data_IF_312021645169
#
_entry.id   IF_312021645169
#
_cell.length_a   1.000
_cell.length_b   1.000
_cell.length_c   1.000
_cell.angle_alpha   90.00
_cell.angle_beta   90.00
_cell.angle_gamma   90.00
#
_symmetry.space_group_name_H-M   'P 1'
#
loop_
_entity.id
_entity.type
_entity.pdbx_description
1 polymer ?
#
# COMPACT_ATOMS: atom_id res chain seq x y z
N UNK A 1 -36.43 -0.58 87.89
CA UNK A 1 -34.37 -0.81 88.25
C UNK A 1 -33.81 -0.95 86.60
N UNK A 2 -33.26 -0.32 85.72
CA UNK A 2 -32.55 1.13 85.70
C UNK A 2 -32.05 1.02 84.03
N UNK A 3 -31.66 1.95 83.49
CA UNK A 3 -30.57 2.38 82.40
C UNK A 3 -31.09 1.47 81.13
N UNK A 4 -31.34 1.70 79.80
CA UNK A 4 -30.69 3.28 78.80
C UNK A 4 -29.28 2.73 77.60
N UNK A 5 -29.73 2.71 76.55
CA UNK A 5 -28.63 3.46 75.72
C UNK A 5 -27.78 2.82 75.30
N UNK A 6 -26.81 2.25 74.07
CA UNK A 6 -26.34 3.45 72.91
C UNK A 6 -26.52 2.15 72.24
N UNK A 7 -26.07 2.06 70.47
CA UNK A 7 -25.71 2.66 69.75
C UNK A 7 -26.03 2.07 67.61
N UNK A 8 -26.09 3.11 67.21
CA UNK A 8 -25.58 3.43 65.42
C UNK A 8 -26.36 2.19 64.84
N UNK A 9 -27.44 2.56 64.04
CA UNK A 9 -27.71 1.50 62.84
C UNK A 9 -27.93 2.43 61.41
N UNK A 10 -26.81 2.30 60.56
CA UNK A 10 -26.75 3.03 59.18
C UNK A 10 -28.04 2.88 58.48
N UNK A 11 -28.52 3.71 58.12
CA UNK A 11 -29.47 3.48 57.14
C UNK A 11 -29.92 5.00 56.39
N UNK A 12 -28.97 5.28 55.41
CA UNK A 12 -29.48 5.60 53.97
C UNK A 12 -31.29 6.08 54.17
N UNK A 13 -31.05 7.77 54.14
CA UNK A 13 -32.25 8.09 53.99
C UNK A 13 -32.49 8.32 51.98
N UNK A 14 -32.97 6.91 51.69
CA UNK A 14 -33.93 7.24 50.23
C UNK A 14 -34.71 8.78 49.42
N UNK A 15 -33.88 9.83 49.73
CA UNK A 15 -34.54 10.94 49.56
C UNK A 15 -35.48 10.68 48.26
N UNK A 16 -36.57 10.54 47.94
CA UNK A 16 -37.33 10.19 46.86
C UNK A 16 -37.68 12.19 46.17
N UNK A 17 -37.32 12.55 45.36
CA UNK A 17 -37.96 13.99 45.27
C UNK A 17 -39.37 13.78 44.42
N UNK A 18 -40.01 14.58 45.64
CA UNK A 18 -41.50 15.23 45.41
C UNK A 18 -41.52 15.93 43.86
N UNK A 19 -41.78 14.76 42.99
CA UNK A 19 -42.00 15.80 41.76
C UNK A 19 -44.27 16.14 41.58
N UNK A 20 -43.89 17.72 42.08
CA UNK A 20 -45.38 17.98 41.87
C UNK A 20 -45.90 18.71 40.27
N UNK A 21 -46.32 17.81 39.93
CA UNK A 21 -46.35 18.23 38.24
C UNK A 21 -48.04 19.08 37.51
N UNK A 22 -47.65 20.13 38.38
CA UNK A 22 -48.69 20.81 37.84
C UNK A 22 -49.05 20.86 36.04
N UNK A 23 -49.85 20.45 35.66
CA UNK A 23 -50.42 20.14 34.25
C UNK A 23 -51.28 21.91 34.12
N UNK A 24 -50.73 22.73 33.37
CA UNK A 24 -51.49 24.09 32.49
C UNK A 24 -50.97 23.46 31.40
N UNK A 25 -52.79 23.09 30.34
CA UNK A 25 -52.97 23.22 28.72
C UNK A 25 -53.14 24.27 28.31
N UNK A 26 -51.99 24.52 27.61
CA UNK A 26 -51.77 25.45 26.61
C UNK A 26 -51.69 25.18 25.28
N UNK A 27 -52.51 25.58 24.51
CA UNK A 27 -52.09 25.28 22.69
C UNK A 27 -51.28 25.59 22.24
N UNK A 28 -50.54 24.73 21.06
CA UNK A 28 -49.79 25.21 19.43
C UNK A 28 -48.37 25.32 20.40
N UNK A 29 -47.69 23.93 19.33
CA UNK A 29 -46.36 24.01 18.77
C UNK A 29 -45.13 23.78 19.62
N UNK A 30 -44.67 22.63 18.98
CA UNK A 30 -43.01 22.64 19.32
C UNK A 30 -42.33 21.68 20.62
N UNK A 31 -42.44 20.43 20.61
CA UNK A 31 -42.14 19.76 21.97
C UNK A 31 -40.34 19.93 22.19
N UNK A 32 -40.51 20.91 23.15
CA UNK A 32 -38.80 21.56 23.70
C UNK A 32 -38.92 21.94 24.96
N UNK A 33 -39.12 20.85 25.80
CA UNK A 33 -38.75 21.61 27.38
C UNK A 33 -37.58 22.10 27.76
N UNK A 34 -38.06 23.74 28.01
CA UNK A 34 -36.87 24.66 28.20
C UNK A 34 -36.84 24.81 29.79
N UNK A 35 -35.54 23.86 30.50
CA UNK A 35 -35.54 23.69 31.73
C UNK A 35 -34.81 24.91 31.89
N UNK A 36 -35.61 26.08 32.77
CA UNK A 36 -34.46 27.57 33.36
C UNK A 36 -34.33 27.06 34.93
N UNK A 37 -32.74 26.68 34.71
CA UNK A 37 -32.48 27.13 35.73
C UNK A 37 -32.25 28.16 36.48
N UNK A 38 -32.79 28.04 37.32
CA UNK A 38 -33.09 29.16 38.56
C UNK A 38 -31.65 29.34 39.42
N UNK A 39 -31.04 30.88 38.74
CA UNK A 39 -29.97 31.35 39.21
C UNK A 39 -30.20 31.44 41.07
N UNK A 40 -30.06 30.48 42.04
CA UNK A 40 -29.43 30.72 42.81
C UNK A 40 -28.42 29.22 43.36
N UNK A 41 -27.38 29.81 44.29
CA UNK A 41 -26.44 29.26 45.06
C UNK A 41 -25.24 28.84 44.19
N UNK A 42 -23.59 28.61 44.37
CA UNK A 42 -22.72 27.99 44.30
C UNK A 42 -22.33 27.63 42.92
N UNK A 43 -21.24 28.60 42.78
CA UNK A 43 -19.85 28.17 41.67
C UNK A 43 -19.37 26.93 42.35
N UNK A 44 -18.88 26.04 41.28
CA UNK A 44 -18.14 24.78 41.07
C UNK A 44 -16.98 25.37 40.50
N UNK A 45 -15.85 25.19 40.98
CA UNK A 45 -14.98 25.46 40.59
C UNK A 45 -14.35 23.51 39.55
N UNK A 46 -14.36 24.01 38.42
CA UNK A 46 -14.18 22.96 37.83
C UNK A 46 -15.10 22.30 36.17
N UNK A 47 -15.48 23.45 35.26
CA UNK A 47 -15.93 23.69 33.94
C UNK A 47 -14.71 23.62 33.02
N UNK A 48 -14.76 22.27 32.76
CA UNK A 48 -13.41 22.16 31.45
C UNK A 48 -13.76 21.96 30.72
N UNK A 49 -13.48 23.07 29.68
CA UNK A 49 -14.01 23.60 28.31
C UNK A 49 -14.12 22.49 27.83
N UNK A 50 -15.19 21.87 27.06
CA UNK A 50 -15.78 21.08 25.95
C UNK A 50 -14.94 21.52 24.59
N UNK A 51 -14.46 20.52 24.05
CA UNK A 51 -13.78 21.04 22.92
C UNK A 51 -14.83 21.13 22.07
N UNK A 52 -14.85 22.87 21.41
CA UNK A 52 -15.77 23.29 20.07
C UNK A 52 -15.51 22.36 18.86
N UNK A 53 -17.11 22.03 18.45
CA UNK A 53 -16.60 20.79 17.25
C UNK A 53 -15.61 22.08 16.11
N UNK A 54 -15.02 21.30 15.15
CA UNK A 54 -14.03 22.39 13.98
C UNK A 54 -15.07 22.76 13.19
N UNK A 55 -15.27 23.92 13.70
CA UNK A 55 -16.60 24.62 11.97
C UNK A 55 -16.12 23.79 10.95
N UNK A 56 -16.81 23.51 10.01
CA UNK A 56 -17.03 22.98 8.86
C UNK A 56 -15.69 23.40 7.93
N UNK A 57 -15.85 25.09 8.32
CA UNK A 57 -14.77 25.78 7.13
C UNK A 57 -13.79 25.78 7.70
N UNK A 58 -13.40 25.18 8.77
CA UNK A 58 -11.66 24.89 9.04
C UNK A 58 -11.30 23.33 8.75
N UNK A 59 -12.45 22.50 8.55
CA UNK A 59 -11.91 21.35 8.62
C UNK A 59 -12.08 21.54 6.45
N UNK A 60 -13.25 21.64 6.13
CA UNK A 60 -12.79 22.68 4.29
C UNK A 60 -11.18 22.71 3.75
N UNK A 61 -10.76 23.75 4.78
CA UNK A 61 -9.35 24.00 4.32
C UNK A 61 -8.22 23.40 4.69
N UNK A 62 -8.40 22.88 5.94
CA UNK A 62 -7.60 21.47 6.53
C UNK A 62 -7.49 20.34 5.21
N UNK A 63 -8.56 20.23 4.45
CA UNK A 63 -8.75 19.40 3.37
C UNK A 63 -7.72 19.98 1.84
N UNK A 64 -8.59 20.94 2.10
CA UNK A 64 -7.35 22.05 0.91
C UNK A 64 -6.37 22.20 0.64
N UNK A 65 -6.02 22.99 1.94
CA UNK A 65 -4.24 22.54 2.09
C UNK A 65 -3.56 21.21 2.06
N UNK A 66 -4.30 20.25 2.29
CA UNK A 66 -4.25 18.38 2.57
C UNK A 66 -3.92 18.23 0.34
N UNK A 67 -5.04 18.86 -0.60
CA UNK A 67 -4.74 18.40 -1.37
C UNK A 67 -3.64 19.54 -1.92
N UNK A 68 -3.97 20.54 -1.82
CA UNK A 68 -2.93 21.67 -2.40
C UNK A 68 -1.24 21.15 -2.18
N UNK A 69 -1.18 20.94 -0.67
CA UNK A 69 0.21 19.95 -0.56
C UNK A 69 0.55 18.69 -1.55
N UNK A 70 -0.54 17.99 -1.49
CA UNK A 70 -0.09 16.70 -2.11
C UNK A 70 0.36 16.61 -3.72
N UNK A 71 -0.55 18.13 -4.52
CA UNK A 71 -0.75 18.63 -5.94
C UNK A 71 0.86 18.93 -5.61
N UNK A 72 1.67 19.90 -5.10
CA UNK A 72 2.45 20.54 -4.74
C UNK A 72 3.53 19.09 -4.84
N UNK A 73 3.47 18.45 -4.21
CA UNK A 73 4.30 17.28 -3.95
C UNK A 73 4.49 15.99 -5.05
N UNK A 74 3.36 16.17 -5.90
CA UNK A 74 3.40 15.81 -7.09
C UNK A 74 4.01 15.87 -8.22
N UNK A 75 3.79 17.70 -8.32
CA UNK A 75 4.76 18.44 -9.39
C UNK A 75 6.04 18.30 -9.19
N UNK A 76 6.79 18.44 -7.92
CA UNK A 76 8.03 18.35 -7.63
C UNK A 76 8.57 16.89 -7.82
N UNK A 77 7.67 15.80 -7.97
CA UNK A 77 7.86 14.50 -7.91
C UNK A 77 8.28 14.20 -9.75
N UNK A 78 7.35 15.00 -10.28
CA UNK A 78 7.54 14.79 -11.78
C UNK A 78 8.54 15.72 -12.30
N UNK A 79 8.56 16.93 -11.65
CA UNK A 79 9.94 17.60 -12.06
C UNK A 79 11.04 16.88 -11.69
N UNK A 80 11.21 16.54 -10.33
CA UNK A 80 12.58 15.18 -10.15
C UNK A 80 12.53 14.29 -11.17
N UNK A 81 11.67 13.66 -11.50
CA UNK A 81 11.53 12.22 -12.06
C UNK A 81 11.91 12.89 -13.99
N UNK A 82 11.72 14.36 -14.41
CA UNK A 82 11.57 13.96 -15.75
C UNK A 82 12.91 15.13 -15.61
N UNK A 83 13.91 15.65 -14.51
CA UNK A 83 15.03 16.46 -14.95
C UNK A 83 15.80 15.09 -14.16
N UNK A 84 16.05 14.95 -13.22
CA UNK A 84 16.76 14.25 -12.26
C UNK A 84 17.37 12.90 -13.09
N UNK A 85 16.10 12.16 -13.77
CA UNK A 85 15.91 10.99 -14.22
C UNK A 85 16.44 11.11 -15.15
N UNK A 86 16.20 11.90 -16.37
CA UNK A 86 17.16 11.57 -17.73
C UNK A 86 18.59 11.91 -17.46
N UNK A 87 18.75 12.91 -16.22
CA UNK A 87 20.25 13.39 -16.32
C UNK A 87 21.31 12.18 -15.46
N UNK A 88 20.61 11.43 -14.36
CA UNK A 88 21.46 10.50 -14.33
C UNK A 88 21.78 9.39 -15.12
N UNK A 89 20.80 9.18 -15.86
CA UNK A 89 20.49 8.21 -16.56
C UNK A 89 21.59 8.22 -17.62
N UNK A 90 22.15 9.90 -18.63
CA UNK A 90 22.68 10.35 -19.50
C UNK A 90 24.05 10.33 -18.90
N UNK A 91 24.09 10.55 -17.39
CA UNK A 91 25.52 10.58 -16.77
C UNK A 91 26.42 9.62 -16.24
N UNK A 92 25.68 8.76 -15.85
CA UNK A 92 26.04 7.34 -15.41
C UNK A 92 25.93 6.29 -15.57
N UNK A 93 24.38 5.77 -16.05
CA UNK A 93 24.37 4.71 -16.87
C UNK A 93 24.71 4.48 -18.01
N UNK A 94 24.10 5.46 -19.31
CA UNK A 94 24.60 5.29 -20.44
C UNK A 94 26.25 4.83 -20.52
N UNK A 95 27.48 5.97 -20.37
CA UNK A 95 28.46 5.61 -20.38
C UNK A 95 28.92 4.64 -19.50
N UNK A 96 28.61 4.21 -18.62
CA UNK A 96 29.07 2.36 -17.82
C UNK A 96 28.28 1.47 -19.18
N UNK A 97 27.43 1.46 -19.81
CA UNK A 97 26.56 0.65 -20.48
C UNK A 97 27.31 0.63 -22.39
N UNK A 98 28.09 1.87 -22.26
CA UNK A 98 28.57 2.11 -23.69
C UNK A 98 30.29 1.81 -23.50
N UNK A 99 30.61 1.91 -22.32
CA UNK A 99 32.12 1.49 -21.78
C UNK A 99 32.29 -0.57 -21.83
N UNK A 100 30.78 -0.79 -21.09
CA UNK A 100 30.62 -2.45 -21.32
C UNK A 100 30.51 -3.29 -22.38
N UNK A 101 30.08 -2.58 -23.24
CA UNK A 101 29.63 -3.18 -24.36
C UNK A 101 30.99 -2.89 -25.15
N UNK A 102 31.54 -1.80 -25.47
CA UNK A 102 33.15 -1.82 -25.67
C UNK A 102 33.81 -2.73 -25.59
N UNK A 103 34.10 -2.79 -24.20
CA UNK A 103 35.56 -3.86 -22.95
C UNK A 103 35.09 -4.92 -23.14
N UNK A 104 33.83 -5.69 -23.58
CA UNK A 104 33.20 -7.15 -23.45
C UNK A 104 33.38 -7.26 -24.75
N UNK A 105 33.61 -8.76 -25.61
CA UNK A 105 33.20 -9.18 -26.62
C UNK A 105 32.18 -9.92 -26.44
N UNK A 106 30.87 -10.02 -27.62
CA UNK A 106 29.97 -10.56 -27.74
C UNK A 106 29.53 -11.68 -27.09
N UNK A 107 30.40 -12.86 -26.95
CA UNK A 107 29.82 -13.91 -25.98
C UNK A 107 29.87 -13.59 -24.59
N UNK A 108 30.87 -12.90 -24.07
CA UNK A 108 31.19 -12.52 -22.86
C UNK A 108 30.01 -11.61 -22.04
N UNK A 109 29.36 -10.29 -23.07
CA UNK A 109 28.26 -9.73 -23.10
C UNK A 109 26.99 -10.54 -22.80
N UNK A 110 26.84 -11.65 -23.80
CA UNK A 110 25.74 -12.91 -23.74
C UNK A 110 25.36 -13.35 -21.90
N UNK A 111 26.36 -13.33 -21.17
CA UNK A 111 26.79 -14.04 -20.27
C UNK A 111 26.33 -13.30 -19.41
N UNK A 112 26.91 -12.05 -19.27
CA UNK A 112 26.93 -11.35 -18.09
C UNK A 112 25.83 -10.51 -18.52
N UNK A 113 24.54 -10.26 -19.37
CA UNK A 113 23.22 -9.45 -19.60
C UNK A 113 22.74 -10.79 -19.01
N UNK A 114 22.82 -12.14 -19.72
CA UNK A 114 21.96 -13.45 -19.30
C UNK A 114 21.72 -13.28 -17.66
N UNK A 115 23.11 -13.48 -16.99
CA UNK A 115 23.09 -13.60 -15.76
C UNK A 115 22.71 -11.83 -14.92
N UNK A 116 22.45 -11.04 -15.17
CA UNK A 116 22.06 -10.38 -14.54
C UNK A 116 20.40 -10.01 -14.76
N UNK A 117 19.67 -10.04 -15.74
CA UNK A 117 18.27 -10.31 -15.94
C UNK A 117 18.06 -11.72 -15.25
N UNK A 118 18.62 -12.46 -14.88
CA UNK A 118 18.28 -13.74 -14.11
C UNK A 118 18.47 -13.13 -12.37
N UNK A 119 19.79 -12.73 -12.10
CA UNK A 119 20.04 -12.31 -10.83
C UNK A 119 19.10 -11.54 -10.09
N UNK A 120 19.18 -10.10 -10.85
CA UNK A 120 18.57 -9.07 -10.68
C UNK A 120 17.42 -8.92 -9.57
N UNK A 121 16.14 -9.45 -10.30
CA UNK A 121 15.02 -9.92 -10.06
C UNK A 121 15.15 -10.10 -8.46
N UNK A 122 15.86 -11.26 -7.82
CA UNK A 122 15.99 -11.58 -6.73
C UNK A 122 16.84 -10.74 -5.66
N UNK A 123 17.45 -9.69 -6.48
CA UNK A 123 18.61 -8.99 -5.58
C UNK A 123 17.33 -7.38 -5.31
N UNK A 124 16.23 -7.89 -5.92
CA UNK A 124 15.57 -6.26 -6.08
C UNK A 124 16.10 -5.68 -6.67
N UNK A 125 16.93 -5.72 -7.70
CA UNK A 125 17.77 -4.38 -8.37
C UNK A 125 16.97 -4.47 -9.90
N UNK A 126 17.00 -3.47 -10.24
CA UNK A 126 16.11 -3.32 -11.75
C UNK A 126 17.03 -4.17 -13.06
N UNK A 127 16.44 -4.89 -13.70
CA UNK A 127 16.99 -5.18 -14.95
C UNK A 127 17.27 -4.60 -16.28
N UNK A 128 16.64 -3.16 -16.12
CA UNK A 128 16.32 -2.50 -16.76
C UNK A 128 17.87 -1.92 -17.99
N UNK A 129 18.41 -1.62 -17.30
CA UNK A 129 19.92 -1.54 -17.84
C UNK A 129 20.63 -2.13 -19.11
N UNK A 130 20.48 -3.85 -18.32
CA UNK A 130 20.96 -5.01 -18.98
C UNK A 130 19.76 -5.34 -20.08
N UNK A 131 18.69 -5.01 -19.79
CA UNK A 131 17.99 -5.34 -21.04
C UNK A 131 17.88 -4.41 -22.39
N UNK A 132 18.54 -3.34 -21.75
CA UNK A 132 19.23 -2.43 -23.12
C UNK A 132 20.00 -2.88 -23.69
N UNK A 133 21.15 -3.13 -22.94
CA UNK A 133 22.39 -3.74 -23.73
C UNK A 133 21.17 -4.74 -24.69
N UNK A 134 21.13 -5.62 -24.07
CA UNK A 134 20.47 -7.39 -24.49
C UNK A 134 20.09 -6.29 -26.45
N UNK A 135 19.08 -5.43 -26.20
CA UNK A 135 18.66 -4.90 -27.50
C UNK A 135 19.69 -4.22 -28.24
N UNK A 136 20.73 -3.39 -27.55
CA UNK A 136 21.58 -2.53 -28.81
C UNK A 136 22.49 -3.75 -29.14
N UNK A 137 22.97 -4.70 -28.46
CA UNK A 137 24.13 -5.46 -29.04
C UNK A 137 23.57 -6.69 -29.83
N UNK A 138 22.60 -7.16 -29.74
CA UNK A 138 21.59 -8.64 -30.19
C UNK A 138 20.56 -7.66 -30.74
N UNK A 139 19.83 -7.12 -31.27
CA UNK A 139 18.89 -6.62 -31.99
C UNK A 139 17.54 -6.97 -30.88
N UNK A 140 16.28 -6.78 -31.81
CA UNK A 140 15.20 -7.47 -31.07
C UNK A 140 14.74 -8.91 -31.04
N UNK A 141 15.29 -9.67 -32.28
CA UNK A 141 14.83 -10.72 -31.90
C UNK A 141 15.68 -11.25 -30.98
N UNK A 142 17.05 -11.60 -31.04
CA UNK A 142 17.98 -12.34 -29.96
C UNK A 142 17.56 -11.72 -28.87
N UNK A 143 17.79 -10.81 -28.63
CA UNK A 143 17.37 -9.61 -27.39
C UNK A 143 16.70 -10.26 -26.72
N UNK A 144 15.47 -10.35 -27.48
CA UNK A 144 13.95 -11.27 -26.88
C UNK A 144 14.08 -12.20 -26.28
N UNK A 145 14.81 -12.90 -27.03
CA UNK A 145 15.25 -14.79 -26.50
C UNK A 145 15.63 -14.78 -25.70
N UNK A 146 16.98 -13.78 -25.89
CA UNK A 146 18.09 -13.90 -24.59
C UNK A 146 17.24 -13.20 -23.35
N UNK A 147 16.52 -12.29 -23.09
CA UNK A 147 15.60 -11.79 -21.95
C UNK A 147 14.72 -12.65 -21.48
N UNK A 148 13.82 -12.96 -22.04
CA UNK A 148 12.85 -14.16 -22.35
C UNK A 148 12.93 -14.87 -21.45
N UNK A 149 14.18 -15.76 -21.75
CA UNK A 149 14.79 -16.73 -21.27
C UNK A 149 15.50 -16.55 -20.19
N UNK A 150 16.46 -15.79 -19.57
CA UNK A 150 16.57 -15.40 -18.41
C UNK A 150 15.81 -14.66 -17.65
N UNK A 151 14.42 -14.26 -18.05
CA UNK A 151 13.78 -13.87 -17.24
C UNK A 151 12.68 -14.88 -16.50
N UNK A 152 13.00 -16.15 -17.35
CA UNK A 152 12.45 -17.54 -16.95
C UNK A 152 13.21 -17.88 -15.78
N UNK A 153 14.32 -17.18 -15.24
CA UNK A 153 14.72 -17.68 -14.03
C UNK A 153 14.62 -16.71 -13.10
N UNK A 154 14.78 -15.53 -13.50
CA UNK A 154 14.62 -14.28 -12.95
C UNK A 154 13.26 -14.15 -11.93
N UNK A 155 12.02 -14.89 -12.38
CA UNK A 155 11.17 -15.07 -11.96
C UNK A 155 10.90 -16.59 -11.42
N UNK A 156 11.80 -17.49 -11.57
CA UNK A 156 12.01 -18.41 -10.43
C UNK A 156 12.47 -18.53 -9.44
N UNK A 157 13.00 -18.01 -9.16
CA UNK A 157 14.31 -17.76 -8.08
C UNK A 157 13.47 -17.24 -6.77
N UNK A 158 13.03 -15.97 -7.07
CA UNK A 158 12.13 -15.61 -5.86
C UNK A 158 10.87 -16.26 -5.55
N UNK A 159 10.43 -17.14 -6.44
CA UNK A 159 9.15 -17.74 -6.19
C UNK A 159 9.75 -19.43 -5.62
N UNK A 160 10.67 -19.37 -5.84
CA UNK A 160 11.50 -20.55 -5.15
C UNK A 160 11.50 -19.92 -3.68
N UNK A 161 12.19 -18.70 -3.30
CA UNK A 161 12.82 -18.44 -2.52
C UNK A 161 11.70 -17.88 -1.26
N UNK A 162 10.42 -17.40 -1.97
CA UNK A 162 9.26 -16.97 -1.59
C UNK A 162 8.73 -18.11 -0.71
N UNK A 163 8.57 -19.05 -1.14
CA UNK A 163 8.23 -20.68 -0.80
C UNK A 163 9.27 -20.47 0.64
N UNK A 164 10.03 -20.58 0.66
CA UNK A 164 10.71 -20.84 1.99
C UNK A 164 10.55 -20.04 3.06
N UNK A 165 10.17 -18.68 2.79
CA UNK A 165 10.22 -17.43 3.92
C UNK A 165 7.94 -17.56 3.74
N UNK A 166 7.78 -18.36 3.49
CA UNK A 166 5.83 -18.14 2.86
C UNK A 166 5.41 -18.12 4.39
N UNK A 167 5.50 -18.22 5.74
CA UNK A 167 4.71 -17.78 6.45
C UNK A 167 4.87 -16.31 7.26
N UNK A 168 6.50 -15.64 6.83
CA UNK A 168 6.82 -14.17 7.06
C UNK A 168 6.03 -13.31 6.39
N UNK A 169 6.00 -13.48 4.39
CA UNK A 169 5.41 -13.13 3.82
C UNK A 169 4.42 -12.91 3.57
N UNK A 170 3.63 -13.64 4.16
CA UNK A 170 2.01 -14.18 4.74
C UNK A 170 1.84 -13.06 5.56
N UNK A 171 2.32 -13.12 6.58
CA UNK A 171 2.36 -11.97 7.99
C UNK A 171 2.59 -10.55 7.39
N UNK A 172 3.03 -10.68 7.19
CA UNK A 172 3.76 -9.14 6.25
C UNK A 172 2.43 -8.38 5.30
N UNK A 173 2.02 -9.48 4.25
CA UNK A 173 1.06 -8.75 3.45
C UNK A 173 -0.10 -8.94 4.15
N UNK A 174 -0.59 -8.83 5.54
CA UNK A 174 -1.80 -9.04 5.83
C UNK A 174 -1.84 -7.35 6.45
N UNK A 175 -0.67 -6.87 7.15
CA UNK A 175 -0.10 -5.30 7.25
C UNK A 175 -0.90 -4.37 6.20
N UNK A 176 -0.95 -5.06 4.80
CA UNK A 176 -1.57 -4.48 3.86
C UNK A 176 -3.06 -5.42 3.25
N UNK A 177 -3.98 -5.18 3.29
CA UNK A 177 -5.42 -5.98 3.48
C UNK A 177 -5.75 -5.69 1.82
N UNK A 178 -5.76 -4.30 1.39
CA UNK A 178 -5.92 -3.89 -0.05
C UNK A 178 -5.04 -5.17 -1.13
N UNK A 179 -3.58 -5.00 -0.82
CA UNK A 179 -3.03 -5.42 -1.67
C UNK A 179 -3.05 -7.25 -1.55
N UNK A 180 -3.33 -7.45 -0.47
CA UNK A 180 -2.81 -9.08 -0.10
C UNK A 180 -4.78 -9.56 -0.45
N UNK A 181 -5.30 -9.00 -0.50
CA UNK A 181 -6.84 -9.37 -1.80
C UNK A 181 -6.61 -9.40 -2.76
N UNK A 182 -6.10 -8.86 -3.42
CA UNK A 182 -5.76 -8.89 -5.33
C UNK A 182 -4.72 -9.81 -5.37
N UNK A 183 -4.23 -9.91 -4.14
CA UNK A 183 -3.20 -11.40 -4.66
C UNK A 183 -3.25 -12.53 -4.55
N UNK A 184 -4.07 -12.78 -3.23
CA UNK A 184 -5.05 -13.81 -2.73
C UNK A 184 -6.02 -14.25 -4.23
N UNK A 185 -7.06 -13.20 -4.65
CA UNK A 185 -7.65 -13.63 -5.93
C UNK A 185 -6.80 -14.01 -6.73
N UNK A 186 -5.42 -13.58 -7.54
CA UNK A 186 -4.60 -14.39 -7.89
C UNK A 186 -4.66 -15.98 -8.08
N UNK A 187 -4.43 -16.25 -6.78
CA UNK A 187 -4.48 -17.64 -6.12
C UNK A 187 -5.63 -18.62 -6.55
N UNK A 188 -7.00 -17.58 -6.79
CA UNK A 188 -8.07 -18.48 -6.86
C UNK A 188 -8.74 -19.37 -8.00
N UNK A 189 -9.23 -20.66 -7.61
CA UNK A 189 -9.95 -20.82 -9.26
C UNK A 189 -8.85 -21.81 -10.07
N UNK A 190 -9.01 -21.97 -11.59
CA UNK A 190 -8.14 -22.70 -12.00
C UNK A 190 -7.14 -22.68 -12.79
N UNK A 191 -6.30 -23.51 -13.34
CA UNK A 191 -5.28 -22.78 -13.53
C UNK A 191 -4.84 -21.75 -14.84
N UNK A 192 -5.72 -21.62 -15.73
CA UNK A 192 -5.93 -20.82 -16.55
C UNK A 192 -6.39 -19.34 -15.73
N UNK A 193 -7.20 -19.38 -15.24
CA UNK A 193 -7.68 -18.50 -13.82
C UNK A 193 -5.98 -17.87 -13.39
N UNK A 194 -5.48 -18.36 -12.68
CA UNK A 194 -4.64 -18.08 -11.81
C UNK A 194 -2.98 -17.64 -13.05
N UNK A 195 -3.15 -18.11 -14.92
CA UNK A 195 -2.28 -17.69 -15.61
C UNK A 195 -2.50 -16.32 -15.49
N UNK A 196 -4.09 -15.88 -16.13
CA UNK A 196 -4.51 -14.89 -16.65
C UNK A 196 -4.53 -13.47 -15.63
N UNK A 197 -4.72 -13.91 -14.30
CA UNK A 197 -4.28 -13.22 -13.36
C UNK A 197 -2.99 -12.21 -12.96
N UNK A 198 -2.09 -13.24 -13.22
CA UNK A 198 -0.64 -13.29 -12.95
C UNK A 198 -0.40 -12.69 -14.16
N UNK A 199 -0.84 -12.75 -15.38
CA UNK A 199 -0.30 -11.82 -16.69
C UNK A 199 -0.68 -10.54 -16.37
N UNK A 200 -1.89 -9.90 -16.18
CA UNK A 200 -2.24 -8.70 -15.73
C UNK A 200 -1.55 -8.28 -14.46
N UNK A 201 -1.61 -8.49 -13.61
CA UNK A 201 -0.65 -8.34 -12.63
C UNK A 201 0.49 -7.73 -13.31
N UNK A 202 1.25 -8.17 -14.28
CA UNK A 202 2.58 -7.89 -14.64
C UNK A 202 2.26 -6.86 -15.91
N UNK A 203 1.36 -6.64 -16.09
CA UNK A 203 0.68 -5.55 -16.83
C UNK A 203 0.34 -4.14 -16.57
N UNK A 204 -0.41 -4.53 -15.40
CA UNK A 204 -0.40 -3.68 -14.17
C UNK A 204 0.50 -2.79 -13.60
N UNK A 205 0.39 -1.36 -13.23
CA UNK A 205 2.13 -0.78 -12.69
C UNK A 205 2.26 -1.17 -11.03
N UNK A 206 1.62 -2.75 -10.90
CA UNK A 206 2.10 -3.47 -9.94
C UNK A 206 3.81 -3.42 -9.73
N UNK A 207 4.29 -3.37 -8.41
CA UNK A 207 5.83 -3.50 -8.40
C UNK A 207 5.84 -5.01 -8.54
N UNK A 208 6.40 -5.02 -10.12
CA UNK A 208 6.94 -6.40 -10.18
C UNK A 208 7.81 -7.20 -8.97
N UNK A 209 9.06 -6.76 -8.76
CA UNK A 209 9.58 -7.03 -7.76
C UNK A 209 9.25 -7.53 -6.37
N UNK A 210 8.10 -6.96 -5.54
CA UNK A 210 7.44 -7.62 -5.33
C UNK A 210 6.41 -8.87 -5.20
N UNK A 211 5.97 -8.70 -6.47
CA UNK A 211 4.96 -9.54 -6.54
C UNK A 211 5.54 -10.66 -7.01
N UNK A 212 7.00 -11.11 -7.60
CA UNK A 212 7.84 -12.20 -7.77
C UNK A 212 7.91 -13.19 -6.30
N UNK A 213 8.00 -12.58 -5.31
CA UNK A 213 7.98 -12.81 -3.82
C UNK A 213 6.67 -13.52 -3.41
N UNK A 214 5.83 -12.36 -3.99
CA UNK A 214 4.74 -12.63 -2.45
C UNK A 214 3.68 -13.63 -3.77
N UNK A 215 3.89 -13.84 -5.01
CA UNK A 215 2.87 -14.71 -5.56
C UNK A 215 3.08 -16.19 -4.56
N UNK A 216 3.67 -16.63 -4.14
CA UNK A 216 3.83 -17.92 -2.90
C UNK A 216 3.17 -17.39 -1.82
N UNK A 217 3.03 -16.74 -1.67
CA UNK A 217 1.74 -16.45 -0.24
C UNK A 217 0.47 -16.25 -0.75
N UNK A 218 0.20 -16.19 -2.27
CA UNK A 218 -1.16 -16.66 -2.28
C UNK A 218 -2.04 -17.73 -3.34
N UNK A 219 -0.79 -18.39 -2.86
CA UNK A 219 -1.46 -19.66 -3.50
C UNK A 219 -1.42 -20.05 -4.70
N UNK A 220 -0.81 -19.60 -5.93
CA UNK A 220 -0.52 -19.53 -7.11
C UNK A 220 0.53 -20.73 -7.61
N UNK A 221 0.24 -21.48 -8.34
CA UNK A 221 0.87 -23.01 -8.67
C UNK A 221 2.20 -22.13 -9.85
N UNK A 222 2.61 -22.90 -9.54
CA UNK A 222 4.33 -22.50 -10.29
C UNK A 222 3.98 -22.00 -11.88
N UNK A 223 2.89 -23.00 -12.48
CA UNK A 223 2.86 -23.42 -13.98
C UNK A 223 2.60 -22.05 -14.17
N UNK A 224 1.13 -21.62 -14.01
CA UNK A 224 0.75 -20.31 -14.39
C UNK A 224 1.31 -19.21 -14.07
N UNK A 225 1.66 -18.86 -12.55
CA UNK A 225 2.51 -18.06 -12.24
C UNK A 225 3.83 -18.01 -13.71
N UNK A 226 4.79 -19.28 -14.00
CA UNK A 226 5.98 -18.88 -14.76
C UNK A 226 5.23 -18.47 -16.04
N UNK A 227 4.45 -19.04 -17.05
CA UNK A 227 3.99 -19.07 -18.17
C UNK A 227 2.80 -17.82 -18.09
N UNK A 228 2.33 -17.27 -17.14
CA UNK A 228 1.90 -15.77 -16.69
C UNK A 228 2.63 -14.37 -16.93
N UNK A 229 3.76 -14.75 -16.20
CA UNK A 229 4.96 -13.84 -15.88
C UNK A 229 5.59 -13.47 -17.51
N UNK A 230 6.07 -14.38 -17.96
CA UNK A 230 6.88 -14.81 -19.34
C UNK A 230 5.50 -14.03 -20.26
N UNK A 231 4.39 -14.35 -20.08
CA UNK A 231 3.51 -13.55 -21.62
C UNK A 231 3.30 -12.19 -21.07
N UNK A 232 3.08 -11.85 -19.31
CA UNK A 232 2.99 -10.16 -19.12
C UNK A 232 4.32 -9.65 -19.00
N UNK A 233 5.20 -10.28 -18.99
CA UNK A 233 6.61 -9.57 -19.48
C UNK A 233 6.72 -8.61 -21.10
N UNK A 234 6.18 -9.53 -21.84
CA UNK A 234 6.00 -9.45 -23.45
C UNK A 234 6.11 -8.06 -23.55
N UNK A 235 5.05 -7.35 -23.19
CA UNK A 235 5.31 -5.72 -23.58
C UNK A 235 6.35 -5.11 -23.22
N UNK A 236 6.71 -4.98 -21.97
CA UNK A 236 7.74 -4.41 -20.72
C UNK A 236 8.92 -4.67 -21.37
N UNK A 237 9.44 -5.85 -21.99
CA UNK A 237 10.53 -6.27 -23.06
C UNK A 237 10.53 -5.81 -24.34
N UNK A 238 9.62 -5.63 -24.82
CA UNK A 238 9.78 -4.92 -26.21
C UNK A 238 10.08 -3.65 -26.14
N UNK A 239 9.04 -2.68 -24.93
CA UNK A 239 9.77 -1.49 -24.85
C UNK A 239 10.87 -1.27 -24.19
N UNK A 240 11.44 -2.17 -23.39
CA UNK A 240 13.07 -1.84 -22.95
C UNK A 240 13.96 -1.81 -24.26
N UNK A 241 13.81 -2.69 -25.00
CA UNK A 241 14.59 -2.82 -26.14
C UNK A 241 14.56 -1.80 -27.12
N UNK A 242 13.54 -1.13 -27.09
CA UNK A 242 13.33 -0.17 -28.09
C UNK A 242 13.70 1.15 -27.74
N UNK A 243 13.66 1.50 -26.19
CA UNK A 243 14.03 2.45 -25.23
C UNK A 243 15.50 2.71 -25.42
#
# INVERSE_FOLDING_TARGET
MTYYENDGGDRREEVVPDVTLTIQSDDSNGDYVKLRANNNDGSPPGAAAEPSPPTIRAAVWYWVKLVVLFLFLGFLAVVVLVWVGPYFIDKEIIPIINWETETFSTPVLTVLVFTSVAVFPTLLLPSTPSMWVAGMTFGYGFGFLLIISAAAIGVSLPFVIGKLFHHKIEGWLEKYPKKASILRSAGGGSWFHQFRAVAFIRISPFPYLIFNYCAVATNVKYGPYMVGSLVGMVPEIFVAIYT
#
